data_IF_631441485243
#
_entry.id   IF_631441485243
#
_cell.length_a   1.000
_cell.length_b   1.000
_cell.length_c   1.000
_cell.angle_alpha   90.00
_cell.angle_beta   90.00
_cell.angle_gamma   90.00
#
_symmetry.space_group_name_H-M   'P 1'
#
loop_
_entity.id
_entity.type
_entity.pdbx_description
1 polymer ?
#
# COMPACT_ATOMS: atom_id res chain seq x y z
N UNK A 1 3.08 3.69 -16.32
CA UNK A 1 3.85 2.64 -16.51
C UNK A 1 5.43 2.61 -17.56
N UNK A 2 6.55 2.25 -16.50
CA UNK A 2 7.92 2.48 -17.29
C UNK A 2 7.80 1.15 -17.16
N UNK A 3 8.39 0.42 -18.70
CA UNK A 3 8.48 -0.83 -19.03
C UNK A 3 10.30 -0.75 -19.66
N UNK A 4 11.26 -1.35 -19.03
CA UNK A 4 12.37 -2.16 -19.47
C UNK A 4 12.36 -3.62 -20.00
N UNK A 5 13.39 -3.74 -20.86
CA UNK A 5 13.35 -5.59 -21.30
C UNK A 5 14.76 -5.61 -20.84
N UNK A 6 15.07 -6.69 -20.13
CA UNK A 6 16.38 -7.57 -19.39
C UNK A 6 16.86 -8.07 -20.74
N UNK A 7 17.72 -8.05 -22.05
CA UNK A 7 18.05 -9.12 -22.39
C UNK A 7 19.15 -9.73 -22.57
N UNK A 8 19.52 -10.98 -22.64
CA UNK A 8 20.68 -11.27 -23.03
C UNK A 8 21.01 -12.32 -24.37
N UNK A 9 22.45 -12.00 -24.50
CA UNK A 9 23.08 -13.16 -26.25
C UNK A 9 23.74 -13.28 -25.94
N UNK A 10 23.84 -14.24 -26.28
CA UNK A 10 25.45 -14.93 -26.43
C UNK A 10 26.16 -14.08 -27.48
N UNK A 11 27.93 -14.42 -26.55
CA UNK A 11 28.81 -13.39 -27.56
C UNK A 11 29.52 -13.93 -28.78
N UNK A 12 28.74 -14.65 -29.29
CA UNK A 12 29.27 -15.47 -30.88
C UNK A 12 29.48 -14.72 -31.96
N UNK A 13 30.08 -14.46 -32.80
CA UNK A 13 29.83 -13.63 -34.05
C UNK A 13 28.45 -13.40 -34.40
N UNK A 14 27.88 -14.06 -34.63
CA UNK A 14 26.24 -13.86 -35.31
C UNK A 14 25.53 -13.18 -34.66
N UNK A 15 25.43 -13.15 -32.92
CA UNK A 15 24.72 -12.51 -32.31
C UNK A 15 25.24 -11.30 -31.84
N UNK A 16 26.66 -11.13 -31.98
CA UNK A 16 27.16 -9.86 -32.00
C UNK A 16 26.97 -8.64 -33.08
N UNK A 17 26.59 -9.85 -34.62
CA UNK A 17 26.58 -8.47 -35.67
C UNK A 17 25.10 -8.09 -35.16
N UNK A 18 24.30 -9.23 -35.17
CA UNK A 18 22.57 -9.08 -34.99
C UNK A 18 22.38 -7.86 -33.71
N UNK A 19 23.28 -8.29 -32.79
CA UNK A 19 23.44 -6.73 -31.55
C UNK A 19 23.54 -5.47 -31.86
N UNK A 20 24.14 -5.24 -33.05
CA UNK A 20 24.99 -3.99 -33.24
C UNK A 20 24.36 -3.41 -34.63
N UNK A 21 23.36 -4.56 -35.52
CA UNK A 21 22.00 -4.44 -36.16
C UNK A 21 21.24 -3.44 -35.35
N UNK A 22 20.69 -4.09 -34.17
CA UNK A 22 19.59 -3.60 -33.34
C UNK A 22 19.88 -2.21 -32.77
N UNK A 23 21.40 -2.38 -32.27
CA UNK A 23 21.18 -1.03 -31.55
C UNK A 23 21.05 0.34 -32.77
N UNK A 24 21.55 0.37 -34.09
CA UNK A 24 22.00 0.80 -35.09
C UNK A 24 20.46 0.78 -35.78
N UNK A 25 19.40 0.07 -35.71
CA UNK A 25 18.29 0.36 -36.08
C UNK A 25 17.44 0.61 -35.39
N UNK A 26 17.26 0.08 -33.66
CA UNK A 26 16.51 1.15 -32.55
C UNK A 26 17.29 2.62 -32.81
N UNK A 27 18.05 2.95 -32.76
CA UNK A 27 18.86 4.47 -32.58
C UNK A 27 18.26 4.98 -33.83
N UNK A 28 18.27 4.65 -34.96
CA UNK A 28 17.49 4.88 -36.58
C UNK A 28 16.25 5.31 -36.46
N UNK A 29 15.20 4.87 -35.98
CA UNK A 29 14.57 4.56 -36.08
C UNK A 29 13.29 4.99 -34.80
N UNK A 30 14.24 5.03 -33.33
CA UNK A 30 13.12 5.51 -32.13
C UNK A 30 12.25 4.78 -31.49
N UNK A 31 12.89 3.01 -32.00
CA UNK A 31 11.85 2.27 -31.33
C UNK A 31 12.10 2.17 -30.11
N UNK A 32 13.43 2.17 -29.37
CA UNK A 32 13.96 1.62 -28.04
C UNK A 32 15.29 2.76 -27.80
N UNK A 33 15.36 2.93 -26.26
CA UNK A 33 16.33 3.52 -26.11
C UNK A 33 17.15 2.29 -25.17
N UNK A 34 18.45 2.19 -26.35
CA UNK A 34 19.50 0.89 -25.61
C UNK A 34 20.69 1.00 -25.00
N UNK A 35 21.51 0.55 -23.34
CA UNK A 35 21.89 0.59 -22.56
C UNK A 35 22.54 -0.70 -22.41
N UNK A 36 23.88 -0.39 -21.62
CA UNK A 36 24.73 -1.79 -22.14
C UNK A 36 24.11 -2.18 -19.87
N UNK A 37 23.69 -3.74 -20.28
CA UNK A 37 23.71 -3.93 -18.17
C UNK A 37 24.57 -4.71 -18.04
N UNK A 38 25.24 -4.36 -16.99
CA UNK A 38 26.40 -5.65 -16.24
C UNK A 38 25.68 -6.43 -15.27
N UNK A 39 26.03 -7.05 -15.51
CA UNK A 39 26.07 -8.45 -14.75
C UNK A 39 27.11 -9.34 -14.35
N UNK A 40 27.68 -9.24 -13.20
CA UNK A 40 28.74 -9.54 -12.97
C UNK A 40 29.73 -11.00 -12.64
N UNK A 41 30.07 -11.32 -12.59
CA UNK A 41 30.85 -13.03 -12.88
C UNK A 41 30.36 -13.74 -11.23
N UNK A 42 29.30 -14.73 -11.36
CA UNK A 42 28.73 -15.33 -10.34
C UNK A 42 29.34 -16.78 -10.71
N UNK A 43 29.33 -17.29 -9.31
CA UNK A 43 29.68 -18.69 -9.33
C UNK A 43 28.23 -19.88 -9.68
N UNK A 44 29.15 -20.66 -10.88
CA UNK A 44 28.40 -21.64 -11.92
C UNK A 44 28.56 -23.20 -10.80
N UNK A 45 27.37 -23.31 -10.82
CA UNK A 45 27.09 -24.96 -9.90
C UNK A 45 26.96 -26.02 -11.02
N UNK A 46 26.68 -26.84 -10.70
CA UNK A 46 26.18 -27.75 -11.75
C UNK A 46 24.96 -27.89 -11.88
N UNK A 47 24.67 -29.05 -13.20
CA UNK A 47 23.44 -28.03 -13.74
C UNK A 47 22.03 -28.58 -13.05
N UNK A 48 22.49 -29.37 -12.36
CA UNK A 48 20.89 -29.88 -11.46
C UNK A 48 20.97 -28.45 -10.08
N UNK A 49 22.17 -27.85 -9.59
CA UNK A 49 21.68 -26.86 -8.55
C UNK A 49 21.16 -25.65 -9.62
N UNK A 50 21.65 -25.27 -10.94
CA UNK A 50 20.79 -24.51 -11.98
C UNK A 50 19.87 -24.29 -12.08
N UNK A 51 19.04 -25.72 -12.56
CA UNK A 51 17.69 -25.85 -12.69
C UNK A 51 16.67 -25.83 -11.58
N UNK A 52 17.40 -26.07 -10.40
CA UNK A 52 16.74 -25.71 -9.38
C UNK A 52 16.57 -24.17 -9.09
N UNK A 53 17.76 -23.53 -8.71
CA UNK A 53 17.86 -22.25 -8.68
C UNK A 53 16.98 -21.60 -9.60
N UNK A 54 16.69 -21.79 -11.43
CA UNK A 54 15.90 -21.38 -12.09
C UNK A 54 14.56 -21.09 -11.34
N UNK A 55 14.21 -22.47 -11.13
CA UNK A 55 12.60 -22.36 -10.33
C UNK A 55 12.56 -21.27 -9.33
N UNK A 56 13.46 -21.59 -8.23
CA UNK A 56 13.55 -21.14 -7.20
C UNK A 56 13.32 -19.69 -7.67
N UNK A 57 14.21 -18.93 -8.45
CA UNK A 57 14.17 -17.52 -8.84
C UNK A 57 12.82 -17.31 -9.46
N UNK A 58 12.04 -17.97 -10.23
CA UNK A 58 10.86 -17.46 -10.76
C UNK A 58 10.08 -17.34 -9.80
N UNK A 59 9.49 -18.41 -8.90
CA UNK A 59 9.01 -17.82 -7.78
C UNK A 59 9.09 -16.94 -7.08
N UNK A 60 10.87 -16.54 -6.30
CA UNK A 60 11.16 -15.41 -6.07
C UNK A 60 10.41 -14.16 -6.48
N UNK A 61 10.75 -13.90 -7.54
CA UNK A 61 10.36 -12.67 -8.56
C UNK A 61 9.28 -12.61 -8.44
N UNK A 62 7.92 -13.40 -8.62
CA UNK A 62 6.77 -13.30 -8.54
C UNK A 62 6.19 -12.55 -7.61
N UNK A 63 6.68 -13.67 -6.47
CA UNK A 63 6.44 -13.25 -5.52
C UNK A 63 7.02 -11.61 -4.17
N UNK A 64 8.33 -11.86 -4.66
CA UNK A 64 9.16 -9.98 -4.38
C UNK A 64 7.95 -8.84 -5.20
N UNK A 65 7.66 -9.05 -6.39
CA UNK A 65 6.89 -8.32 -7.05
C UNK A 65 5.36 -8.10 -6.93
N UNK A 66 4.89 -9.33 -5.96
CA UNK A 66 3.82 -9.15 -5.16
C UNK A 66 4.14 -8.12 -3.77
N UNK A 67 5.03 -8.34 -3.37
CA UNK A 67 5.36 -7.72 -2.06
C UNK A 67 5.37 -6.15 -1.90
N UNK A 68 6.26 -5.98 -3.35
CA UNK A 68 6.52 -4.47 -3.84
C UNK A 68 5.20 -3.55 -4.14
N UNK A 69 4.01 -4.73 -4.89
CA UNK A 69 3.01 -3.94 -5.16
C UNK A 69 2.42 -3.87 -3.55
N UNK A 70 1.87 -4.62 -2.35
CA UNK A 70 1.48 -3.97 -1.87
C UNK A 70 2.31 -3.41 -0.94
N UNK A 71 3.16 -3.26 -0.58
CA UNK A 71 4.22 -1.82 -0.37
C UNK A 71 4.02 -0.48 -0.89
N UNK A 72 3.95 -0.27 -2.16
CA UNK A 72 3.31 0.57 -3.08
C UNK A 72 1.98 1.20 -2.79
N UNK A 73 0.99 -0.10 -2.60
CA UNK A 73 -0.18 0.05 -2.54
C UNK A 73 -0.54 0.88 -0.79
N UNK A 74 0.26 0.26 0.22
CA UNK A 74 0.08 0.92 1.40
C UNK A 74 0.76 1.85 1.51
N UNK A 75 1.67 2.25 0.82
CA UNK A 75 2.12 3.73 0.88
C UNK A 75 1.46 4.96 0.02
N UNK A 76 0.43 4.53 -0.92
CA UNK A 76 -0.78 5.62 -1.51
C UNK A 76 -1.57 5.51 -0.23
N UNK A 77 -1.91 4.42 0.42
CA UNK A 77 -3.35 4.61 1.45
C UNK A 77 -2.85 5.74 2.66
N UNK A 78 -1.79 5.41 3.34
CA UNK A 78 -1.41 5.84 4.43
C UNK A 78 -1.00 7.69 3.54
N UNK A 79 -0.63 7.75 2.53
CA UNK A 79 0.07 9.54 1.88
C UNK A 79 -2.15 9.35 1.30
N UNK A 80 -3.05 9.29 1.76
CA UNK A 80 -4.33 9.71 0.64
C UNK A 80 -4.50 11.29 0.82
N UNK A 81 -3.48 11.46 1.81
CA UNK A 81 -3.58 13.60 2.15
C UNK A 81 -2.71 14.25 1.27
N UNK A 82 -1.98 13.80 0.53
CA UNK A 82 -0.82 14.08 0.20
C UNK A 82 0.14 13.27 -1.29
N UNK A 83 -1.55 12.68 -1.99
CA UNK A 83 -1.28 12.11 -2.71
C UNK A 83 -0.35 12.50 -4.03
N UNK A 84 -0.50 13.16 -4.30
CA UNK A 84 0.56 14.38 -5.58
C UNK A 84 2.43 13.86 -5.11
N UNK A 85 2.39 13.83 -3.94
CA UNK A 85 3.88 13.72 -3.57
C UNK A 85 4.44 11.83 -3.39
N UNK A 86 3.48 10.90 -3.51
CA UNK A 86 3.88 9.94 -3.89
C UNK A 86 4.85 8.74 -4.31
N UNK A 87 4.99 9.53 -5.69
CA UNK A 87 5.94 9.57 -7.00
C UNK A 87 7.56 10.24 -6.26
N UNK A 88 7.36 10.89 -5.96
CA UNK A 88 8.59 11.39 -4.97
C UNK A 88 9.18 10.94 -3.95
N UNK A 89 8.15 10.02 -3.31
CA UNK A 89 8.24 9.09 -2.31
C UNK A 89 8.85 7.94 -2.24
N UNK A 90 8.75 7.14 -3.83
CA UNK A 90 9.21 5.94 -4.54
C UNK A 90 10.36 5.81 -4.85
N UNK A 91 11.44 6.10 -3.94
CA UNK A 91 12.73 6.03 -4.96
C UNK A 91 13.57 4.43 -4.39
N UNK A 92 14.26 4.52 -5.41
CA UNK A 92 15.88 3.61 -4.86
C UNK A 92 17.01 3.99 -5.17
N UNK A 93 17.47 3.57 -3.46
CA UNK A 93 18.57 4.52 -2.86
C UNK A 93 18.34 5.43 -3.30
N UNK A 94 17.80 7.10 -2.99
CA UNK A 94 17.69 8.27 -3.19
C UNK A 94 17.66 8.76 -4.84
N UNK A 95 17.59 8.23 -5.86
CA UNK A 95 17.37 8.26 -7.10
C UNK A 95 15.77 7.70 -7.51
N UNK A 96 15.05 7.84 -8.61
CA UNK A 96 13.71 7.60 -9.37
C UNK A 96 14.22 6.13 -10.08
N UNK A 97 13.05 5.17 -9.89
CA UNK A 97 13.29 4.02 -9.89
C UNK A 97 13.69 3.61 -12.10
N UNK A 98 13.54 4.32 -13.01
CA UNK A 98 14.16 4.52 -14.03
C UNK A 98 15.82 4.34 -14.25
N UNK A 99 15.86 5.81 -13.21
CA UNK A 99 17.51 6.12 -13.46
C UNK A 99 18.17 4.80 -12.58
N UNK A 100 17.62 4.08 -11.25
CA UNK A 100 17.93 3.47 -10.99
C UNK A 100 18.46 1.75 -12.04
N UNK A 101 17.31 1.31 -12.24
CA UNK A 101 17.24 0.31 -13.23
C UNK A 101 18.19 0.78 -14.37
N UNK A 102 18.67 1.82 -15.28
CA UNK A 102 19.23 2.22 -16.08
C UNK A 102 21.02 2.66 -15.76
N UNK A 103 21.30 3.19 -15.12
CA UNK A 103 22.41 2.81 -13.56
C UNK A 103 22.44 1.78 -13.09
N UNK A 104 21.83 0.53 -13.44
CA UNK A 104 21.86 -0.41 -12.25
C UNK A 104 23.48 -0.63 -12.00
N UNK A 105 23.63 -1.02 -10.37
CA UNK A 105 25.69 -1.67 -10.63
C UNK A 105 24.89 -2.76 -9.36
N UNK A 106 25.90 -3.97 -9.28
CA UNK A 106 25.42 -5.11 -8.57
C UNK A 106 26.14 -4.46 -6.91
N UNK A 107 25.06 -4.96 -5.78
CA UNK A 107 25.09 -4.54 -4.46
C UNK A 107 26.44 -5.78 -3.95
N UNK A 108 27.77 -5.39 -4.41
CA UNK A 108 28.70 -6.50 -3.58
C UNK A 108 28.57 -6.85 -2.56
N UNK A 109 28.02 -5.96 -1.70
CA UNK A 109 27.93 -5.65 -0.09
C UNK A 109 26.74 -6.05 0.64
N UNK A 110 25.67 -6.50 -0.34
CA UNK A 110 24.43 -7.12 0.62
C UNK A 110 24.24 -8.72 -0.53
N UNK A 111 24.95 -8.81 -1.66
CA UNK A 111 24.75 -10.04 -2.16
C UNK A 111 26.31 -10.61 -2.92
N UNK A 112 26.97 -11.21 -1.74
CA UNK A 112 28.33 -11.05 -2.12
C UNK A 112 28.75 -12.02 -3.79
N UNK A 113 29.20 -12.04 -4.58
CA UNK A 113 29.68 -12.63 -6.08
C UNK A 113 30.15 -14.01 -5.70
N UNK A 114 30.95 -13.89 -4.59
CA UNK A 114 31.95 -15.09 -4.52
C UNK A 114 31.03 -16.29 -3.54
N UNK A 115 29.49 -15.56 -3.04
CA UNK A 115 28.34 -16.82 -2.99
C UNK A 115 28.34 -17.80 -3.72
N UNK A 116 27.56 -18.61 -3.55
CA UNK A 116 26.38 -19.46 -4.37
C UNK A 116 25.60 -19.16 -4.86
N UNK A 117 24.93 -19.08 -5.78
CA UNK A 117 23.76 -19.01 -6.90
C UNK A 117 23.07 -19.06 -5.24
N UNK A 118 22.05 -20.09 -5.17
CA UNK A 118 21.22 -20.50 -3.79
C UNK A 118 21.41 -19.87 -2.93
N UNK A 119 22.47 -20.13 -2.06
CA UNK A 119 22.77 -18.33 -1.40
C UNK A 119 22.13 -17.29 -0.96
N UNK A 120 22.83 -17.11 -2.82
CA UNK A 120 22.18 -15.56 -2.78
C UNK A 120 20.32 -15.36 -3.00
N UNK A 121 20.08 -16.16 -3.92
CA UNK A 121 18.50 -16.14 -3.50
C UNK A 121 17.88 -16.85 -1.98
N UNK A 122 18.62 -16.89 -1.22
CA UNK A 122 18.01 -17.26 -0.08
C UNK A 122 17.97 -16.36 0.65
N UNK A 123 19.52 -15.55 1.14
CA UNK A 123 19.57 -14.21 1.47
C UNK A 123 18.29 -13.02 1.30
N UNK A 124 18.11 -13.10 -0.45
CA UNK A 124 17.25 -12.07 -1.00
C UNK A 124 15.53 -12.39 -0.31
N UNK A 125 15.30 -14.08 -0.51
CA UNK A 125 14.26 -14.33 -0.20
C UNK A 125 13.89 -14.15 1.49
N UNK A 126 14.79 -14.28 2.55
CA UNK A 126 14.71 -13.52 3.80
C UNK A 126 14.59 -12.61 3.71
N UNK A 127 15.32 -11.74 3.33
CA UNK A 127 14.89 -9.91 3.36
C UNK A 127 13.58 -9.63 2.98
N UNK A 128 13.04 -10.03 1.43
CA UNK A 128 11.59 -10.13 1.52
C UNK A 128 10.48 -10.69 2.42
N UNK A 129 10.80 -11.52 2.92
CA UNK A 129 9.78 -12.33 3.71
C UNK A 129 9.62 -11.59 4.57
N UNK A 130 10.63 -11.06 5.49
CA UNK A 130 11.04 -10.47 6.59
C UNK A 130 10.23 -8.70 5.93
N UNK A 131 10.00 -8.06 5.24
CA UNK A 131 9.69 -6.86 4.80
C UNK A 131 8.14 -7.26 5.00
N UNK A 132 7.81 -8.33 4.35
CA UNK A 132 6.03 -8.87 4.06
C UNK A 132 5.69 -8.99 5.61
N UNK A 133 6.51 -9.65 6.22
CA UNK A 133 5.75 -10.28 7.50
C UNK A 133 5.81 -8.27 8.65
N UNK A 134 6.51 -7.54 8.22
CA UNK A 134 6.98 -6.25 9.07
C UNK A 134 5.68 -5.52 8.60
N UNK A 135 5.18 -5.22 7.16
CA UNK A 135 4.61 -4.49 6.28
C UNK A 135 3.25 -4.96 6.91
N UNK A 136 2.68 -6.28 7.08
CA UNK A 136 1.60 -6.93 7.30
C UNK A 136 0.88 -6.63 8.82
N UNK A 137 2.14 -6.64 9.81
CA UNK A 137 1.69 -5.87 11.00
C UNK A 137 1.63 -4.62 11.07
N UNK A 138 2.87 -3.96 10.81
CA UNK A 138 2.51 -2.41 11.02
C UNK A 138 1.44 -1.92 10.07
N UNK A 139 1.10 -2.51 9.17
CA UNK A 139 -0.35 -1.97 8.23
C UNK A 139 -1.40 -2.36 9.36
N UNK A 140 -1.45 -3.19 9.90
CA UNK A 140 -2.81 -3.88 10.44
C UNK A 140 -2.94 -2.96 12.06
N UNK A 141 -1.56 -2.34 12.55
CA UNK A 141 -1.40 -1.29 13.99
C UNK A 141 -2.30 0.10 13.22
N UNK A 142 -1.47 0.50 11.99
CA UNK A 142 -2.24 1.63 11.48
C UNK A 142 -3.31 1.70 11.17
N UNK A 143 -4.03 0.61 10.39
CA UNK A 143 -5.48 0.50 10.54
C UNK A 143 -6.49 0.10 11.16
N UNK A 144 -6.10 -0.35 12.19
CA UNK A 144 -6.88 -0.69 14.00
C UNK A 144 -7.01 1.07 14.66
N UNK A 145 -5.85 1.87 14.38
CA UNK A 145 -6.01 2.90 15.28
C UNK A 145 -6.80 3.92 14.55
N UNK A 146 -6.70 3.83 13.09
CA UNK A 146 -7.57 4.43 11.76
C UNK A 146 -9.09 3.97 12.36
N UNK A 147 -9.10 3.23 12.08
CA UNK A 147 -11.09 2.36 12.55
C UNK A 147 -11.32 2.57 13.61
N UNK A 148 -10.19 2.92 15.05
CA UNK A 148 -10.65 3.20 16.55
C UNK A 148 -11.25 4.85 16.23
N UNK A 149 -10.34 5.49 16.04
CA UNK A 149 -10.89 7.16 15.68
C UNK A 149 -12.30 7.35 14.77
N UNK A 150 -12.35 6.24 13.28
CA UNK A 150 -13.54 6.71 12.79
C UNK A 150 -14.47 6.53 13.76
N UNK A 151 -14.46 5.45 14.55
CA UNK A 151 -15.35 4.73 15.36
C UNK A 151 -16.37 5.62 16.44
N UNK A 152 -15.16 6.56 16.71
CA UNK A 152 -15.86 7.39 17.74
C UNK A 152 -16.33 8.56 16.93
N UNK A 153 -15.55 9.29 15.62
CA UNK A 153 -16.29 10.03 14.76
C UNK A 153 -17.53 9.65 14.51
N UNK A 154 -18.33 8.55 14.33
CA UNK A 154 -19.25 8.34 13.87
C UNK A 154 -20.63 8.42 15.21
N UNK A 155 -19.96 8.22 16.08
CA UNK A 155 -20.83 8.51 17.90
C UNK A 155 -20.95 9.87 17.56
N UNK A 156 -20.53 11.33 17.27
CA UNK A 156 -20.41 12.45 17.14
C UNK A 156 -21.28 12.62 15.86
N UNK A 157 -21.49 12.42 14.90
CA UNK A 157 -22.57 12.19 14.24
C UNK A 157 -24.22 11.99 14.45
N UNK A 158 -25.08 12.59 13.71
CA UNK A 158 -26.18 12.61 13.63
C UNK A 158 -26.79 13.39 14.27
N UNK A 159 -28.29 13.14 14.78
CA UNK A 159 -29.37 14.00 15.24
C UNK A 159 -29.04 13.79 16.68
N UNK A 160 -29.14 15.29 17.30
CA UNK A 160 -29.42 15.35 18.76
C UNK A 160 -29.97 14.55 19.50
N UNK A 161 -30.93 13.85 19.29
CA UNK A 161 -31.30 12.57 19.43
C UNK A 161 -30.50 11.59 20.02
N UNK A 162 -29.59 10.77 19.49
CA UNK A 162 -28.71 9.73 19.57
C UNK A 162 -27.39 10.33 19.74
N UNK A 163 -26.55 11.39 18.67
CA UNK A 163 -25.24 11.42 19.04
C UNK A 163 -24.55 11.77 20.30
N UNK A 164 -23.49 11.69 20.57
CA UNK A 164 -22.73 11.89 21.64
C UNK A 164 -22.97 13.22 22.29
N UNK A 165 -23.07 13.57 23.39
CA UNK A 165 -22.95 15.37 23.85
C UNK A 165 -22.03 15.68 24.35
N UNK A 166 -20.58 14.67 24.03
CA UNK A 166 -18.97 14.60 24.60
C UNK A 166 -18.64 16.14 24.02
N UNK A 167 -19.15 16.88 22.77
CA UNK A 167 -18.25 17.97 22.21
C UNK A 167 -19.59 19.45 22.54
N UNK A 168 -20.46 18.93 22.87
CA UNK A 168 -21.52 19.69 23.17
C UNK A 168 -22.04 20.66 24.91
N UNK A 169 -21.41 19.45 25.69
CA UNK A 169 -22.00 19.95 27.08
C UNK A 169 -20.56 20.14 27.73
N UNK A 170 -20.75 21.51 28.16
CA UNK A 170 -19.62 21.78 29.27
C UNK A 170 -19.23 21.74 30.55
N UNK A 171 -18.11 21.31 31.34
CA UNK A 171 -18.76 21.57 32.74
C UNK A 171 -19.34 23.09 33.62
N UNK A 172 -19.54 24.12 33.04
CA UNK A 172 -20.52 25.08 33.22
C UNK A 172 -21.78 25.12 32.88
N UNK A 173 -22.39 24.33 32.30
CA UNK A 173 -23.40 23.75 31.75
C UNK A 173 -24.16 22.49 32.81
N UNK A 174 -23.51 22.22 33.82
CA UNK A 174 -23.87 21.06 34.84
C UNK A 174 -23.57 21.65 36.27
N UNK A 175 -24.70 21.31 37.12
CA UNK A 175 -24.23 21.20 38.71
C UNK A 175 -23.60 20.05 38.86
N UNK A 176 -22.32 20.04 39.67
CA UNK A 176 -21.22 19.63 39.89
C UNK A 176 -21.46 19.64 41.51
N UNK A 177 -20.78 18.02 41.70
CA UNK A 177 -20.46 18.29 43.31
C UNK A 177 -22.00 18.30 43.87
N UNK A 178 -23.06 18.29 44.00
CA UNK A 178 -24.11 18.45 44.18
C UNK A 178 -24.65 17.23 45.17
N UNK A 179 -25.05 17.26 46.62
CA UNK A 179 -25.24 16.32 47.21
C UNK A 179 -27.02 15.78 46.39
N UNK A 180 -28.11 16.83 46.46
CA UNK A 180 -28.79 16.99 46.29
C UNK A 180 -29.63 17.65 45.05
N UNK A 181 -28.78 18.42 43.96
CA UNK A 181 -29.14 18.50 42.82
C UNK A 181 -28.28 17.61 41.77
N UNK A 182 -28.91 17.92 40.34
CA UNK A 182 -28.34 17.40 39.41
C UNK A 182 -28.96 18.65 38.08
N UNK A 183 -28.19 18.56 37.32
CA UNK A 183 -28.50 18.84 35.55
C UNK A 183 -28.80 17.74 34.53
N UNK A 184 -30.41 17.80 34.13
CA UNK A 184 -30.58 16.97 32.97
C UNK A 184 -30.64 17.36 31.68
N UNK A 185 -30.23 17.17 30.57
CA UNK A 185 -30.41 17.52 29.36
C UNK A 185 -31.69 16.84 28.64
N UNK A 186 -32.42 18.01 27.84
CA UNK A 186 -33.71 17.44 27.32
C UNK A 186 -33.89 17.84 25.95
N UNK A 187 -33.92 17.12 25.06
CA UNK A 187 -34.28 17.10 23.76
C UNK A 187 -35.29 17.41 23.34
N UNK A 188 -35.73 18.66 22.97
CA UNK A 188 -36.61 19.21 22.43
C UNK A 188 -36.92 19.48 21.28
N UNK A 189 -38.27 18.96 20.32
CA UNK A 189 -38.07 19.36 19.01
C UNK A 189 -38.53 21.07 18.80
N UNK A 190 -38.22 21.38 17.59
CA UNK A 190 -38.39 22.70 17.40
C UNK A 190 -39.69 23.72 17.70
N UNK A 191 -41.00 23.02 17.10
CA UNK A 191 -41.87 23.34 16.96
C UNK A 191 -42.56 23.71 18.68
N UNK A 192 -41.75 22.68 19.79
CA UNK A 192 -42.59 22.59 21.26
C UNK A 192 -41.21 23.35 22.02
N UNK A 193 -40.48 24.33 21.63
CA UNK A 193 -39.86 24.96 22.52
C UNK A 193 -40.35 26.14 23.43
N UNK A 194 -42.00 26.35 23.05
CA UNK A 194 -42.46 27.62 23.75
C UNK A 194 -42.96 26.79 24.38
N UNK A 195 -43.59 25.18 24.14
CA UNK A 195 -44.30 24.66 25.22
C UNK A 195 -43.57 24.73 26.55
N UNK A 196 -41.86 23.76 26.21
CA UNK A 196 -41.27 23.73 27.42
C UNK A 196 -40.62 24.59 28.23
N UNK A 197 -40.54 25.88 27.60
CA UNK A 197 -40.31 26.94 28.80
C UNK A 197 -41.40 27.29 29.18
N UNK A 198 -42.66 26.98 29.17
CA UNK A 198 -44.06 27.16 29.94
C UNK A 198 -44.31 25.72 30.84
N UNK A 199 -43.60 24.83 30.15
CA UNK A 199 -44.00 23.53 31.27
C UNK A 199 -42.63 22.99 32.07
N UNK A 200 -41.64 23.21 31.53
CA UNK A 200 -40.87 22.24 31.90
C UNK A 200 -40.12 22.62 33.78
N UNK A 201 -40.88 23.49 34.00
CA UNK A 201 -40.78 24.42 36.20
C UNK A 201 -42.00 23.38 36.82
N UNK A 202 -42.67 23.27 35.80
CA UNK A 202 -44.10 22.47 36.09
C UNK A 202 -43.96 20.70 36.43
N UNK A 203 -43.13 20.58 35.43
CA UNK A 203 -43.23 18.48 35.03
C UNK A 203 -42.96 18.07 36.68
N UNK A 204 -41.77 18.44 37.54
CA UNK A 204 -42.08 18.29 38.91
C UNK A 204 -41.91 18.82 39.87
N UNK A 205 -42.42 18.75 41.49
CA UNK A 205 -42.39 19.80 42.46
C UNK A 205 -40.94 20.24 43.00
N UNK A 206 -39.89 19.69 42.42
CA UNK A 206 -38.70 20.12 42.72
C UNK A 206 -37.79 20.44 41.67
N UNK A 207 -38.44 20.84 40.60
CA UNK A 207 -37.41 21.39 39.65
C UNK A 207 -36.87 23.08 39.99
N UNK A 208 -35.57 23.34 40.20
CA UNK A 208 -35.10 25.16 40.19
C UNK A 208 -35.82 25.63 38.70
N UNK A 209 -36.40 26.87 38.82
CA UNK A 209 -36.89 27.87 38.21
C UNK A 209 -35.99 28.72 37.59
N UNK A 210 -36.18 29.12 36.18
CA UNK A 210 -35.24 29.87 35.41
C UNK A 210 -34.42 28.76 35.50
N UNK A 211 -33.58 27.64 35.50
CA UNK A 211 -32.38 27.01 35.06
C UNK A 211 -32.67 26.41 33.70
N UNK A 212 -33.41 26.94 32.94
CA UNK A 212 -33.56 25.72 31.56
C UNK A 212 -33.10 26.84 30.50
N UNK A 213 -31.62 26.07 30.20
CA UNK A 213 -30.95 27.04 29.14
C UNK A 213 -30.66 26.27 27.49
N UNK A 214 -31.13 26.64 26.14
CA UNK A 214 -30.69 26.03 25.28
C UNK A 214 -29.04 25.72 24.92
N UNK A 215 -28.52 24.90 25.12
CA UNK A 215 -26.72 24.61 24.68
C UNK A 215 -26.70 24.67 22.93
N UNK A 216 -27.35 23.93 22.36
CA UNK A 216 -27.12 23.37 20.85
C UNK A 216 -28.57 23.46 19.86
N UNK A 217 -28.80 23.87 19.05
CA UNK A 217 -29.78 23.35 18.04
C UNK A 217 -29.03 22.35 16.92
N UNK A 218 -30.24 21.58 15.91
CA UNK A 218 -30.15 21.09 14.80
C UNK A 218 -31.79 21.59 13.82
N UNK A 219 -31.67 20.90 12.85
CA UNK A 219 -32.41 21.50 12.56
C UNK A 219 -34.37 20.72 12.44
N UNK A 220 -34.23 20.23 13.95
CA UNK A 220 -35.31 19.60 14.12
C UNK A 220 -35.35 19.66 15.65
N UNK A 221 -34.66 19.92 16.73
CA UNK A 221 -34.47 19.68 17.60
C UNK A 221 -33.57 20.84 18.85
N UNK A 222 -33.47 21.15 19.92
CA UNK A 222 -32.82 21.74 20.67
C UNK A 222 -32.30 20.75 21.95
N UNK A 223 -31.31 20.66 22.42
CA UNK A 223 -30.82 20.11 23.89
C UNK A 223 -30.96 21.30 24.91
N UNK A 224 -31.95 21.39 25.79
CA UNK A 224 -32.27 22.40 26.99
C UNK A 224 -31.22 21.54 28.16
N UNK A 225 -30.42 22.50 29.03
CA UNK A 225 -30.24 21.78 30.81
C UNK A 225 -31.33 22.03 31.40
N UNK A 226 -31.70 21.52 32.38
CA UNK A 226 -33.19 21.43 33.44
C UNK A 226 -32.24 21.28 34.66
N UNK A 227 -32.18 21.78 35.86
CA UNK A 227 -31.78 21.66 36.87
C UNK A 227 -32.90 21.05 38.01
N UNK A 228 -32.77 20.06 38.98
CA UNK A 228 -33.81 19.85 39.90
C UNK A 228 -33.08 18.42 41.13
N UNK A 229 -33.79 18.51 41.72
CA UNK A 229 -33.27 17.77 43.13
C UNK A 229 -33.53 16.10 42.30
N UNK A 230 -32.71 15.26 42.92
CA UNK A 230 -31.94 13.69 42.25
C UNK A 230 -33.63 13.05 42.41
N UNK A 231 -33.96 13.17 43.66
CA UNK A 231 -35.35 12.33 44.04
C UNK A 231 -36.41 12.34 43.06
N UNK A 232 -36.50 13.39 42.31
CA UNK A 232 -37.64 13.92 41.26
C UNK A 232 -37.19 13.33 39.94
N UNK A 233 -35.93 12.62 39.31
CA UNK A 233 -36.01 12.51 38.19
C UNK A 233 -36.54 11.86 37.42
N UNK A 234 -37.17 10.73 38.16
CA UNK A 234 -37.70 9.52 37.39
C UNK A 234 -39.24 10.10 36.80
N UNK A 235 -39.69 10.55 38.04
CA UNK A 235 -40.89 12.07 37.55
C UNK A 235 -41.42 12.83 36.66
N UNK A 236 -40.03 13.67 36.95
CA UNK A 236 -39.92 14.08 35.51
C UNK A 236 -39.34 13.78 33.89
N UNK A 237 -38.94 12.30 34.10
CA UNK A 237 -38.43 11.68 32.84
C UNK A 237 -39.69 11.28 32.43
N UNK A 238 -40.85 10.81 33.45
CA UNK A 238 -41.95 10.26 32.56
C UNK A 238 -43.00 11.47 32.58
N UNK A 239 -43.10 12.77 33.13
CA UNK A 239 -43.69 14.06 32.71
C UNK A 239 -43.13 14.24 31.21
N UNK A 240 -42.03 14.30 31.12
CA UNK A 240 -41.27 15.18 30.09
C UNK A 240 -41.55 14.42 28.80
N UNK A 241 -41.18 13.04 29.01
CA UNK A 241 -42.18 11.83 27.74
C UNK A 241 -43.47 12.07 27.27
N UNK A 242 -44.17 12.67 27.96
CA UNK A 242 -46.21 12.51 27.61
C UNK A 242 -45.70 14.01 27.11
N UNK A 243 -45.07 15.32 27.24
CA UNK A 243 -45.12 16.40 26.54
C UNK A 243 -44.29 15.78 24.85
N UNK A 244 -43.59 14.86 24.49
CA UNK A 244 -42.89 14.04 23.49
C UNK A 244 -41.14 14.83 23.89
N UNK A 245 -40.80 15.12 25.15
CA UNK A 245 -39.67 15.47 25.38
C UNK A 245 -38.50 14.22 25.79
N UNK A 246 -37.69 14.29 24.91
CA UNK A 246 -36.88 13.07 25.46
C UNK A 246 -35.62 13.11 26.15
N UNK A 247 -35.40 12.93 27.44
CA UNK A 247 -34.05 13.31 28.54
C UNK A 247 -33.38 12.60 28.44
N UNK A 248 -32.10 12.62 27.58
CA UNK A 248 -31.08 12.45 27.66
C UNK A 248 -29.65 12.02 28.60
N UNK A 249 -29.63 10.92 28.93
CA UNK A 249 -28.36 10.38 30.08
C UNK A 249 -26.82 10.85 29.39
N UNK A 250 -26.36 11.51 30.52
CA UNK A 250 -25.00 12.23 30.07
C UNK A 250 -24.18 12.01 31.61
N UNK A 251 -23.37 11.33 31.48
CA UNK A 251 -22.40 11.19 32.43
C UNK A 251 -20.99 12.33 31.87
N UNK A 252 -20.38 12.84 32.80
CA UNK A 252 -18.99 14.01 32.40
C UNK A 252 -17.96 13.15 32.76
N UNK A 253 -18.19 12.15 33.59
CA UNK A 253 -16.47 11.87 33.42
C UNK A 253 -16.52 10.49 32.71
N UNK A 254 -17.46 10.08 32.32
CA UNK A 254 -17.52 8.84 31.03
C UNK A 254 -16.92 9.80 29.64
N UNK A 255 -17.81 11.40 29.16
CA UNK A 255 -17.36 11.90 28.54
C UNK A 255 -15.88 12.22 28.41
N UNK A 256 -14.92 12.58 29.66
CA UNK A 256 -14.05 13.13 29.88
C UNK A 256 -13.21 11.87 29.87
N UNK A 257 -13.29 11.19 29.57
CA UNK A 257 -12.32 10.33 29.52
C UNK A 257 -12.68 9.29 28.18
N UNK A 258 -13.77 9.66 27.57
CA UNK A 258 -13.55 8.91 25.79
C UNK A 258 -12.99 10.17 25.27
N UNK A 259 -13.01 11.58 25.63
CA UNK A 259 -12.31 12.98 25.30
C UNK A 259 -10.86 12.67 25.16
N UNK A 260 -10.48 12.13 26.37
CA UNK A 260 -8.97 11.98 26.66
C UNK A 260 -8.44 10.72 25.78
N UNK A 261 -9.34 9.82 25.94
CA UNK A 261 -8.97 8.42 24.71
C UNK A 261 -8.69 8.71 23.36
N UNK A 262 -9.51 9.96 22.90
CA UNK A 262 -9.35 10.01 21.40
C UNK A 262 -8.38 10.97 21.33
N UNK A 263 -7.99 11.63 22.44
CA UNK A 263 -6.60 12.82 22.02
C UNK A 263 -5.77 12.52 22.19
N UNK A 264 -5.76 10.80 23.05
CA UNK A 264 -4.44 9.65 23.06
C UNK A 264 -3.88 9.17 21.08
N UNK A 265 -5.57 8.52 20.88
CA UNK A 265 -5.58 7.92 19.92
C UNK A 265 -5.02 8.80 18.48
N UNK A 266 -5.45 10.19 18.88
CA UNK A 266 -4.71 11.15 17.50
C UNK A 266 -3.17 11.28 17.41
N UNK A 267 -2.80 11.10 18.64
CA UNK A 267 -1.56 11.33 18.89
C UNK A 267 -0.59 10.10 18.38
N UNK A 268 -0.80 9.27 19.10
CA UNK A 268 -0.44 7.47 18.65
C UNK A 268 -0.59 7.46 16.99
N UNK A 269 -2.00 7.93 16.45
CA UNK A 269 -2.09 7.91 14.73
C UNK A 269 -1.13 8.71 13.84
N UNK A 270 -0.77 9.98 14.69
CA UNK A 270 -0.03 10.79 14.20
C UNK A 270 1.82 10.46 14.10
N UNK A 271 2.11 9.61 15.12
CA UNK A 271 3.29 9.42 15.84
C UNK A 271 3.85 7.61 14.38
N UNK A 272 2.82 6.85 15.08
CA UNK A 272 2.71 5.45 13.83
C UNK A 272 2.77 5.95 12.46
N UNK A 273 1.82 7.05 11.43
CA UNK A 273 2.10 7.71 10.59
C UNK A 273 3.22 8.63 9.97
N UNK A 274 3.91 8.71 10.90
CA UNK A 274 5.32 9.32 10.74
C UNK A 274 6.58 7.86 10.42
N UNK A 275 6.09 7.47 11.60
CA UNK A 275 7.52 6.03 11.66
C UNK A 275 7.11 5.05 11.12
N UNK A 276 5.84 4.56 10.24
CA UNK A 276 5.29 3.86 9.37
C UNK A 276 5.71 4.06 7.82
N UNK A 277 5.39 5.59 7.47
CA UNK A 277 5.66 6.55 6.12
C UNK A 277 7.08 6.16 5.99
N UNK A 278 8.21 6.30 7.44
CA UNK A 278 9.81 6.12 6.96
C UNK A 278 10.15 4.87 6.79
N UNK A 279 9.78 3.80 7.39
CA UNK A 279 9.85 2.59 7.02
C UNK A 279 8.98 2.09 6.10
N UNK A 280 8.16 2.12 5.18
CA UNK A 280 7.37 1.93 4.06
C UNK A 280 8.57 2.22 2.84
N UNK A 281 8.79 3.69 2.47
CA UNK A 281 9.64 4.47 1.54
C UNK A 281 10.94 3.57 1.73
N UNK A 282 11.50 3.42 3.12
CA UNK A 282 12.62 2.80 3.10
C UNK A 282 12.74 0.96 2.30
N UNK A 283 12.16 0.47 2.53
CA UNK A 283 11.44 -1.05 2.63
C UNK A 283 11.06 -0.92 1.07
N UNK A 284 10.24 -0.05 0.60
CA UNK A 284 9.76 -0.02 -1.00
C UNK A 284 11.28 -0.10 -1.97
N UNK A 285 12.41 0.91 -0.93
CA UNK A 285 13.92 0.71 -2.03
C UNK A 285 14.41 -0.58 -1.72
N UNK A 286 14.42 -0.87 -0.75
CA UNK A 286 15.10 -2.68 -0.37
C UNK A 286 14.33 -3.45 -1.44
N UNK A 287 13.08 -3.84 -1.39
CA UNK A 287 12.30 -4.84 -1.94
C UNK A 287 12.85 -4.55 -3.58
N UNK A 288 12.58 -3.09 -3.85
CA UNK A 288 12.61 -2.97 -5.55
C UNK A 288 14.30 -2.96 -6.03
N UNK A 289 15.23 -2.93 -5.01
CA UNK A 289 16.79 -3.19 -5.14
C UNK A 289 17.01 -4.30 -5.21
N UNK A 290 16.21 -5.63 -4.13
CA UNK A 290 15.77 -6.57 -4.07
C UNK A 290 15.71 -7.30 -5.53
N UNK A 291 14.49 -6.79 -5.79
CA UNK A 291 13.81 -7.60 -7.25
C UNK A 291 14.70 -7.43 -8.43
N UNK A 292 15.29 -6.19 -8.89
CA UNK A 292 16.48 -6.13 -9.91
C UNK A 292 17.47 -7.03 -9.83
N UNK A 293 17.77 -7.29 -8.59
CA UNK A 293 19.22 -8.42 -8.17
C UNK A 293 18.14 -9.82 -8.83
N UNK A 294 17.34 -10.18 -8.67
CA UNK A 294 16.59 -11.40 -8.73
C UNK A 294 16.42 -11.57 -10.19
N UNK A 295 16.24 -10.02 -11.03
CA UNK A 295 16.12 -10.35 -12.56
C UNK A 295 17.55 -10.23 -13.15
N UNK A 296 18.63 -9.93 -12.58
CA UNK A 296 19.98 -10.32 -12.98
C UNK A 296 20.44 -11.70 -12.46
N UNK A 297 20.02 -12.07 -11.47
CA UNK A 297 20.28 -13.36 -10.91
C UNK A 297 19.26 -14.63 -11.93
N UNK A 298 18.10 -14.57 -12.71
CA UNK A 298 17.35 -15.01 -13.42
C UNK A 298 18.05 -15.01 -14.79
N UNK A 299 18.97 -13.71 -15.28
CA UNK A 299 19.18 -13.51 -16.67
C UNK A 299 20.64 -14.57 -16.51
N UNK A 300 21.12 -14.49 -15.45
CA UNK A 300 22.51 -14.92 -15.40
C UNK A 300 22.01 -16.49 -15.51
N UNK A 301 21.77 -16.84 -14.47
CA UNK A 301 20.99 -18.02 -14.70
C UNK A 301 20.90 -19.28 -15.81
N UNK A 302 19.80 -18.20 -16.34
CA UNK A 302 18.93 -18.56 -17.51
C UNK A 302 20.15 -18.88 -19.11
N UNK A 303 21.07 -17.47 -19.25
CA UNK A 303 22.07 -17.97 -19.80
C UNK A 303 22.95 -18.53 -19.88
N UNK A 304 23.48 -19.15 -18.58
CA UNK A 304 24.06 -20.43 -18.07
C UNK A 304 23.57 -21.32 -19.02
N UNK A 305 22.08 -21.41 -18.88
CA UNK A 305 21.43 -22.73 -18.63
C UNK A 305 20.95 -22.94 -20.55
N UNK A 306 20.97 -22.12 -21.30
CA UNK A 306 20.86 -21.96 -22.94
C UNK A 306 22.30 -21.96 -23.63
N UNK A 307 22.99 -20.63 -23.49
CA UNK A 307 24.24 -21.01 -23.84
C UNK A 307 26.03 -21.76 -23.83
N UNK A 308 25.56 -21.99 -22.53
CA UNK A 308 26.48 -23.28 -22.06
C UNK A 308 27.77 -22.41 -21.42
N UNK A 309 28.96 -23.48 -21.49
CA UNK A 309 30.31 -22.81 -20.76
C UNK A 309 31.32 -22.67 -22.13
N UNK A 310 31.85 -22.30 -21.71
CA UNK A 310 32.23 -20.83 -20.81
C UNK A 310 31.07 -19.81 -21.04
N UNK A 311 31.02 -19.18 -19.55
CA UNK A 311 30.12 -18.33 -19.21
C UNK A 311 29.92 -17.00 -20.42
N UNK A 312 29.87 -16.62 -21.78
CA UNK A 312 30.02 -15.72 -22.81
C UNK A 312 29.05 -15.39 -23.27
N UNK A 313 28.47 -13.92 -22.56
CA UNK A 313 26.68 -13.35 -23.02
C UNK A 313 27.08 -11.56 -22.70
N UNK A 314 26.68 -11.42 -23.10
CA UNK A 314 25.86 -10.01 -23.04
C UNK A 314 24.22 -9.51 -22.51
N UNK A 315 24.42 -8.85 -21.33
CA UNK A 315 23.40 -8.35 -21.07
C UNK A 315 23.12 -6.55 -21.36
N UNK A 316 21.80 -6.62 -22.32
CA UNK A 316 21.50 -5.30 -22.48
C UNK A 316 20.13 -4.58 -22.23
N UNK A 317 19.52 -3.72 -21.86
CA UNK A 317 18.41 -3.08 -20.87
C UNK A 317 18.06 -2.14 -22.74
N UNK A 318 16.52 -3.02 -23.00
CA UNK A 318 16.04 -2.18 -23.66
C UNK A 318 14.81 -0.94 -23.26
N UNK A 319 15.03 -0.14 -23.77
CA UNK A 319 13.72 0.47 -23.25
C UNK A 319 12.48 1.17 -24.33
N UNK A 320 11.59 0.53 -24.73
CA UNK A 320 10.52 0.61 -25.56
C UNK A 320 9.49 1.69 -25.71
N UNK A 321 9.83 2.32 -26.71
CA UNK A 321 8.59 3.63 -26.30
C UNK A 321 7.15 3.51 -27.06
N UNK A 322 6.39 3.77 -26.10
CA UNK A 322 5.20 3.26 -25.81
C UNK A 322 4.13 2.88 -27.38
N UNK A 323 4.57 3.20 -28.38
CA UNK A 323 3.72 2.92 -29.93
C UNK A 323 5.02 2.13 -30.27
N UNK A 324 6.23 1.53 -29.88
CA UNK A 324 6.96 0.73 -30.94
C UNK A 324 7.21 -0.94 -30.14
N UNK A 325 6.65 -0.96 -29.92
CA UNK A 325 6.30 -2.76 -29.22
C UNK A 325 6.58 -3.79 -29.56
N UNK A 326 5.17 -3.92 -30.58
CA UNK A 326 4.93 -5.23 -31.63
C UNK A 326 6.61 -4.86 -32.44
N UNK A 327 7.09 -3.94 -33.02
CA UNK A 327 7.81 -3.76 -34.16
C UNK A 327 8.95 -4.20 -33.38
N UNK A 328 9.25 -3.73 -31.95
CA UNK A 328 10.51 -3.73 -31.58
C UNK A 328 10.74 -5.20 -31.49
N UNK A 329 9.69 -5.91 -30.82
CA UNK A 329 9.49 -7.70 -30.76
C UNK A 329 9.31 -8.31 -31.96
N UNK A 330 9.37 -8.07 -32.90
CA UNK A 330 9.19 -8.51 -34.93
C UNK A 330 10.89 -8.48 -35.12
N UNK A 331 11.63 -7.15 -34.68
CA UNK A 331 13.03 -7.39 -34.81
C UNK A 331 13.80 -7.73 -34.39
N UNK A 332 13.35 -7.93 -33.17
CA UNK A 332 14.55 -9.05 -32.01
C UNK A 332 13.98 -10.50 -32.63
N UNK A 333 12.82 -11.13 -32.64
CA UNK A 333 12.68 -12.16 -33.01
C UNK A 333 13.31 -12.39 -34.32
N UNK A 334 13.38 -11.78 -35.08
CA UNK A 334 13.78 -12.08 -37.02
C UNK A 334 15.27 -11.75 -36.14
N UNK A 335 16.19 -11.26 -35.44
CA UNK A 335 17.94 -11.36 -35.36
C UNK A 335 18.46 -11.75 -34.78
N UNK A 336 17.37 -12.76 -34.16
CA UNK A 336 17.68 -13.73 -32.62
C UNK A 336 17.62 -15.31 -32.97
N UNK A 337 16.50 -15.11 -34.02
CA UNK A 337 16.00 -16.30 -34.64
C UNK A 337 16.78 -17.57 -34.47
N UNK A 338 18.00 -17.92 -34.77
CA UNK A 338 18.99 -18.64 -34.53
C UNK A 338 19.44 -18.74 -33.30
N UNK A 339 18.89 -18.59 -32.15
CA UNK A 339 19.62 -18.70 -30.72
C UNK A 339 18.26 -20.02 -30.32
N UNK A 340 16.86 -20.09 -31.26
CA UNK A 340 15.77 -20.78 -30.82
C UNK A 340 16.57 -22.46 -30.89
N UNK A 341 16.25 -22.99 -29.34
CA UNK A 341 16.56 -24.47 -29.09
C UNK A 341 16.52 -25.31 -30.21
N UNK A 342 14.93 -25.37 -30.63
CA UNK A 342 14.46 -25.91 -31.92
C UNK A 342 14.91 -26.13 -32.90
N UNK A 343 15.84 -24.91 -33.17
CA UNK A 343 16.39 -24.63 -34.44
C UNK A 343 17.90 -25.71 -34.85
N UNK A 344 18.75 -25.82 -33.57
CA UNK A 344 19.74 -26.21 -33.15
C UNK A 344 19.42 -28.15 -33.01
N UNK A 345 18.41 -28.43 -33.31
CA UNK A 345 17.70 -29.78 -33.18
C UNK A 345 17.33 -30.35 -34.26
N UNK A 346 17.32 -29.67 -35.53
CA UNK A 346 17.12 -29.84 -36.88
C UNK A 346 15.46 -30.94 -36.91
N UNK A 347 14.62 -30.24 -36.03
CA UNK A 347 13.37 -31.12 -36.12
C UNK A 347 12.38 -29.44 -36.39
N UNK A 348 12.18 -29.63 -37.73
CA UNK A 348 11.21 -28.40 -38.17
C UNK A 348 9.62 -28.81 -37.02
N UNK A 349 9.54 -29.38 -37.02
CA UNK A 349 8.37 -29.37 -36.35
C UNK A 349 7.94 -30.62 -35.07
N UNK A 350 8.83 -30.00 -33.95
CA UNK A 350 8.46 -30.76 -32.43
C UNK A 350 8.07 -29.10 -31.86
N UNK A 351 6.68 -29.03 -31.91
CA UNK A 351 6.13 -28.35 -31.22
C UNK A 351 5.96 -28.99 -30.00
N UNK A 352 6.68 -29.18 -29.11
CA UNK A 352 6.77 -29.27 -27.46
C UNK A 352 4.89 -29.17 -27.10
N UNK A 353 4.10 -30.73 -27.53
CA UNK A 353 2.75 -30.45 -26.79
C UNK A 353 3.03 -29.83 -25.49
N UNK A 354 2.99 -28.92 -24.93
CA UNK A 354 2.29 -28.24 -23.56
C UNK A 354 1.05 -28.03 -23.24
N UNK A 355 0.49 -29.07 -22.58
CA UNK A 355 -0.70 -29.73 -22.66
C UNK A 355 -1.23 -27.71 -22.31
N UNK A 356 -2.62 -27.46 -23.06
CA UNK A 356 -2.82 -26.21 -22.68
C UNK A 356 -3.90 -26.50 -21.54
N UNK A 357 -3.46 -25.95 -20.38
CA UNK A 357 -3.92 -26.29 -18.99
C UNK A 357 -3.33 -25.11 -17.93
N UNK A 358 -4.34 -23.87 -18.57
CA UNK A 358 -4.52 -22.99 -17.84
C UNK A 358 -3.89 -22.45 -16.28
N UNK A 359 -2.17 -22.04 -17.16
CA UNK A 359 -1.35 -21.04 -15.59
C UNK A 359 -0.48 -20.71 -16.59
N UNK A 360 -1.02 -18.83 -16.68
CA UNK A 360 -0.28 -17.99 -17.40
C UNK A 360 0.84 -18.11 -18.23
N UNK A 361 0.36 -17.81 -19.83
CA UNK A 361 1.30 -18.02 -20.99
C UNK A 361 2.62 -16.89 -20.29
N UNK A 362 3.51 -17.62 -20.08
CA UNK A 362 4.54 -17.14 -20.52
C UNK A 362 5.15 -17.77 -22.10
N UNK A 363 4.95 -16.01 -22.64
CA UNK A 363 5.89 -15.66 -23.85
C UNK A 363 7.33 -16.19 -24.44
N UNK A 364 7.11 -17.27 -24.96
CA UNK A 364 9.07 -17.80 -25.11
C UNK A 364 9.47 -17.09 -26.77
N UNK A 365 10.58 -16.93 -26.55
CA UNK A 365 11.00 -16.31 -27.25
C UNK A 365 12.56 -17.16 -27.32
N UNK A 366 13.25 -16.94 -28.71
CA UNK A 366 14.33 -17.35 -29.04
C UNK A 366 15.66 -16.72 -28.70
N UNK A 367 15.34 -15.74 -27.72
CA UNK A 367 16.74 -15.16 -26.99
C UNK A 367 15.80 -14.85 -25.35
N UNK A 368 16.82 -14.79 -24.64
CA UNK A 368 16.87 -14.63 -23.10
C UNK A 368 16.27 -13.21 -23.09
N UNK A 369 14.43 -12.64 -22.39
CA UNK A 369 14.36 -11.99 -22.21
C UNK A 369 13.17 -11.28 -20.59
N UNK A 370 13.93 -10.61 -19.78
CA UNK A 370 12.83 -10.51 -18.84
C UNK A 370 12.42 -8.87 -18.66
N UNK A 371 10.78 -8.66 -18.50
CA UNK A 371 10.64 -7.50 -18.40
C UNK A 371 10.49 -7.01 -17.03
N UNK A 372 11.32 -5.89 -17.18
CA UNK A 372 10.76 -4.95 -15.72
C UNK A 372 9.94 -4.42 -15.86
N UNK A 373 8.59 -5.06 -15.26
CA UNK A 373 7.15 -3.39 -15.45
C UNK A 373 7.08 -2.53 -14.25
N UNK A 374 7.98 -1.42 -13.97
CA UNK A 374 7.29 -0.40 -12.94
C UNK A 374 6.09 0.39 -12.87
N UNK A 375 5.01 -0.34 -12.29
CA UNK A 375 3.56 0.50 -12.28
C UNK A 375 3.78 0.84 -11.03
N UNK A 376 3.56 2.03 -10.88
CA UNK A 376 3.30 3.00 -10.30
C UNK A 376 1.39 3.11 -9.85
N UNK A 377 1.67 3.05 -8.67
CA UNK A 377 0.11 3.22 -8.52
C UNK A 377 -0.75 4.10 -9.13
N UNK A 378 -1.80 4.33 -9.99
CA UNK A 378 -2.03 5.62 -11.03
C UNK A 378 -2.58 6.54 -9.55
N UNK A 379 -2.27 7.59 -9.22
CA UNK A 379 -2.88 8.65 -8.25
C UNK A 379 -4.05 9.01 -9.16
N UNK A 380 -5.18 7.95 -9.48
CA UNK A 380 -7.02 7.93 -9.56
C UNK A 380 -7.47 8.81 -8.09
#
# INVERSE_FOLDING_TARGET
MMEFWLISVPLDKISCQSLEKLKRVSAKTGLATSSRFHIPELKVGTLDVLLGVSDDLSRLDSYTEGVMRQTSQCLGEVMEEFSGKLLESMLANGVDLATYVTRFQWDRAKYPTAQPLKTLADIISKQVSQVDTELKSRRAAYSHVKASIQSFERKTEGSLQTRALTNIVKKEDLVLNSEYLTTLLAVVPRTAYALWEKTYESMSKFVVPRSSRKLVEDADAGIFTVTLFKNVIAEFKTNAKKHKFTVREYNLDEAEKQKQEIGHLAVDKKELYRTFLCWLKVNFSEIFVAWIHIKVLRTFVESVLRYGLPVSFQAILLQPTKKSWKQLRKQLNSLFKHLDPAAATGKPDVVLDIPDGNTSQQEYYSYICYPIKIHLVDPS
#
